data_IF_104958531416
#
_entry.id   IF_104958531416
#
_cell.length_a   1.000
_cell.length_b   1.000
_cell.length_c   1.000
_cell.angle_alpha   90.00
_cell.angle_beta   90.00
_cell.angle_gamma   90.00
#
_symmetry.space_group_name_H-M   'P 1'
#
loop_
_entity.id
_entity.type
_entity.pdbx_description
1 polymer ?
#
# COMPACT_ATOMS: atom_id res chain seq x y z
N UNK A 1 10.10 -17.04 -2.47
CA UNK A 1 10.19 -15.62 -3.00
C UNK A 1 9.80 -15.24 -1.81
N UNK A 2 10.44 -13.69 -2.00
CA UNK A 2 11.37 -13.55 -0.93
C UNK A 2 10.38 -12.29 -0.11
N UNK A 3 9.95 -12.51 1.25
CA UNK A 3 8.74 -10.95 1.39
C UNK A 3 10.03 -9.83 1.68
N UNK A 4 9.58 -8.85 1.42
CA UNK A 4 9.78 -7.13 0.61
C UNK A 4 10.06 -6.74 2.07
N UNK A 5 11.58 -6.05 2.59
CA UNK A 5 11.51 -5.42 3.49
C UNK A 5 11.04 -4.56 3.57
N UNK A 6 11.05 -3.58 5.16
CA UNK A 6 10.69 -2.07 4.95
C UNK A 6 11.58 -1.19 4.33
N UNK A 7 13.00 -1.35 4.16
CA UNK A 7 13.93 -0.38 3.38
C UNK A 7 13.58 -0.91 2.28
N UNK A 8 13.52 -1.95 1.51
CA UNK A 8 13.68 -2.02 0.10
C UNK A 8 12.28 -1.46 -0.55
N UNK A 9 11.16 -0.87 0.40
CA UNK A 9 9.90 -0.20 -0.68
C UNK A 9 9.33 1.02 -0.32
N UNK A 10 10.04 1.76 0.89
CA UNK A 10 9.78 2.78 2.17
C UNK A 10 9.77 4.06 0.99
N UNK A 11 11.21 4.27 -0.13
CA UNK A 11 11.22 5.36 -0.46
C UNK A 11 10.09 5.03 -1.96
N UNK A 12 9.09 4.18 -2.81
CA UNK A 12 8.40 3.91 -3.51
C UNK A 12 7.08 4.49 -2.71
N UNK A 13 7.09 3.99 -1.57
CA UNK A 13 5.89 4.19 -0.53
C UNK A 13 5.33 5.78 -0.19
N UNK A 14 6.66 6.64 -0.21
CA UNK A 14 6.80 7.63 0.30
C UNK A 14 6.30 8.34 -1.26
N UNK A 15 6.82 7.73 -2.48
CA UNK A 15 6.41 8.49 -3.36
C UNK A 15 5.55 8.65 -3.75
N UNK A 16 4.84 7.61 -3.54
CA UNK A 16 3.38 7.53 -3.88
C UNK A 16 2.37 7.90 -3.65
N UNK A 17 2.44 8.23 -1.90
CA UNK A 17 2.02 9.27 -0.77
C UNK A 17 2.08 11.08 -1.29
N UNK A 18 3.65 11.19 -1.94
CA UNK A 18 3.44 12.59 -2.06
C UNK A 18 2.82 13.14 -3.52
N UNK A 19 2.77 11.68 -4.17
CA UNK A 19 2.10 12.02 -5.59
C UNK A 19 0.15 12.44 -5.10
N UNK A 20 -0.53 10.89 -4.41
CA UNK A 20 -1.42 10.72 -4.10
C UNK A 20 -1.62 10.97 -2.55
N UNK A 21 -1.96 12.70 -1.91
CA UNK A 21 -2.30 13.05 -0.54
C UNK A 21 -3.48 11.77 -0.65
N UNK A 22 -3.41 11.16 1.01
CA UNK A 22 -3.84 10.42 1.35
C UNK A 22 -4.24 8.57 0.79
N UNK A 23 -2.41 8.51 0.17
CA UNK A 23 -2.84 7.10 -0.05
C UNK A 23 -3.52 7.24 -1.37
N UNK A 24 -4.11 7.42 -2.57
CA UNK A 24 -5.06 7.62 -3.00
C UNK A 24 -5.71 6.50 -3.36
N UNK A 25 -5.39 5.03 -4.25
CA UNK A 25 -6.24 3.95 -4.07
C UNK A 25 -6.39 3.17 -2.77
N UNK A 26 -5.32 2.87 -2.09
CA UNK A 26 -4.63 2.75 -0.64
C UNK A 26 -5.23 3.38 0.54
N UNK A 27 -5.78 4.51 0.35
CA UNK A 27 -6.43 5.10 1.22
C UNK A 27 -7.11 4.57 2.24
N UNK A 28 -7.85 3.25 2.52
CA UNK A 28 -8.94 2.95 3.21
C UNK A 28 -7.50 1.90 4.15
N UNK A 29 -6.52 1.37 3.16
CA UNK A 29 -5.26 0.70 4.12
C UNK A 29 -4.28 1.66 4.74
N UNK A 30 -3.70 2.31 4.61
CA UNK A 30 -2.71 3.49 4.84
C UNK A 30 -2.66 4.30 5.61
N UNK A 31 -3.97 4.89 5.41
CA UNK A 31 -4.67 6.21 6.14
C UNK A 31 -5.59 5.53 7.10
N UNK A 32 -6.28 4.75 7.04
CA UNK A 32 -7.71 4.16 7.65
C UNK A 32 -7.16 3.27 8.78
N UNK A 33 -5.76 2.57 7.77
CA UNK A 33 -4.77 1.51 9.12
C UNK A 33 -5.79 0.50 8.67
N UNK A 34 -6.51 -0.07 7.61
CA UNK A 34 -7.64 -1.03 8.03
C UNK A 34 -6.70 -2.66 7.10
N UNK A 35 -5.63 -2.84 7.92
CA UNK A 35 -4.33 -3.67 7.08
C UNK A 35 -4.43 -5.02 6.80
N UNK A 36 -5.91 -5.63 7.16
CA UNK A 36 -6.30 -6.82 6.50
C UNK A 36 -5.94 -7.29 4.99
N UNK A 37 -5.97 -8.26 4.75
CA UNK A 37 -5.87 -8.75 2.59
C UNK A 37 -6.74 -8.28 2.14
N UNK A 38 -8.19 -8.36 2.44
CA UNK A 38 -9.72 -7.83 2.12
C UNK A 38 -9.51 -6.40 1.48
N UNK A 39 -8.83 -5.81 2.91
CA UNK A 39 -8.74 -4.46 2.43
C UNK A 39 -7.92 -3.71 1.49
N UNK A 40 -6.33 -4.70 1.28
CA UNK A 40 -5.64 -4.68 0.50
C UNK A 40 -6.13 -4.75 -1.19
N UNK A 41 -6.55 -5.63 -1.18
CA UNK A 41 -7.84 -6.20 -2.37
C UNK A 41 -8.85 -5.46 -2.85
N UNK A 42 -9.44 -4.89 -2.10
CA UNK A 42 -10.38 -3.55 -2.00
C UNK A 42 -9.81 -2.74 -3.04
N UNK A 43 -8.59 -1.81 -2.12
CA UNK A 43 -7.39 -1.05 -2.56
C UNK A 43 -7.46 -1.34 -3.97
N UNK A 44 -6.64 -2.32 -4.34
CA UNK A 44 -6.51 -2.65 -5.57
C UNK A 44 -7.41 -2.63 -6.45
N UNK A 45 -8.56 -3.49 -6.40
CA UNK A 45 -9.08 -3.47 -7.01
C UNK A 45 -10.02 -1.68 -7.56
N UNK A 46 -10.30 -1.00 -6.89
CA UNK A 46 -10.22 0.56 -7.06
C UNK A 46 -8.90 1.14 -7.66
N UNK A 47 -7.79 1.02 -7.65
CA UNK A 47 -6.73 1.25 -8.16
C UNK A 47 -7.15 0.69 -9.41
N UNK A 48 -7.00 -0.46 -9.96
CA UNK A 48 -7.18 -1.14 -11.38
C UNK A 48 -8.72 -0.18 -11.94
N UNK A 49 -9.65 0.18 -11.25
CA UNK A 49 -10.82 0.82 -11.84
C UNK A 49 -10.38 1.76 -12.18
N UNK A 50 -9.30 2.80 -11.26
CA UNK A 50 -8.81 4.25 -12.00
C UNK A 50 -7.95 4.09 -12.67
N UNK A 51 -7.30 3.23 -13.24
CA UNK A 51 -6.22 2.86 -13.84
C UNK A 51 -4.79 3.90 -13.26
N UNK A 52 -4.85 3.47 -11.72
CA UNK A 52 -3.83 3.76 -10.82
C UNK A 52 -3.00 2.64 -10.54
N UNK A 53 -2.00 1.99 -11.61
CA UNK A 53 -0.93 0.99 -11.81
C UNK A 53 -0.36 0.93 -11.06
N UNK A 54 0.32 2.06 -10.22
CA UNK A 54 1.35 2.31 -9.07
C UNK A 54 0.67 2.12 -7.53
N UNK A 55 -0.77 2.54 -7.71
CA UNK A 55 -1.52 1.82 -6.05
C UNK A 55 -1.79 0.27 -6.51
N UNK A 56 -2.07 0.01 -7.69
CA UNK A 56 -2.30 -1.88 -7.80
C UNK A 56 -0.96 -2.55 -7.28
N UNK A 57 0.05 -1.95 -8.08
CA UNK A 57 1.59 -2.88 -7.71
C UNK A 57 2.00 -2.84 -6.33
N UNK A 58 1.68 -1.56 -5.66
CA UNK A 58 1.96 -1.16 -4.29
C UNK A 58 0.80 -1.97 -3.70
N UNK A 59 -0.10 -2.11 -3.72
CA UNK A 59 -1.21 -3.67 -3.35
C UNK A 59 -0.16 -4.75 -3.28
N UNK A 60 -0.05 -5.40 -4.51
CA UNK A 60 0.62 -6.69 -4.55
C UNK A 60 1.96 -7.01 -3.23
N UNK A 61 2.74 -5.39 -3.31
CA UNK A 61 3.76 -5.70 -2.09
C UNK A 61 3.17 -5.73 -0.76
N UNK A 62 1.73 -4.87 -0.45
CA UNK A 62 1.24 -5.29 0.96
C UNK A 62 0.77 -6.35 1.03
N UNK A 63 -0.05 -7.32 -0.07
CA UNK A 63 -0.07 -8.68 0.38
C UNK A 63 1.25 -9.63 0.58
N UNK A 64 2.41 -9.02 0.08
CA UNK A 64 3.53 -9.91 0.97
C UNK A 64 3.96 -9.76 1.98
N UNK A 65 3.58 -8.54 2.63
CA UNK A 65 3.55 -7.84 3.67
C UNK A 65 3.08 -8.78 5.19
N UNK A 66 3.92 -8.54 6.24
CA UNK A 66 3.02 -8.80 7.55
C UNK A 66 1.89 -7.67 7.59
N UNK A 67 1.01 -7.65 9.05
CA UNK A 67 0.65 -7.27 9.20
C UNK A 67 0.74 -5.77 9.71
N UNK A 68 2.24 -6.05 10.74
CA UNK A 68 3.16 -5.05 11.49
C UNK A 68 4.09 -4.55 10.57
N UNK A 69 4.31 -4.61 9.15
CA UNK A 69 5.18 -4.20 8.48
C UNK A 69 3.95 -3.04 7.73
N UNK A 70 2.86 -3.69 7.33
CA UNK A 70 2.20 -2.27 6.54
C UNK A 70 1.43 -1.57 7.94
N UNK A 71 1.66 -1.80 9.30
CA UNK A 71 1.14 -0.33 10.11
C UNK A 71 2.24 0.17 10.26
N UNK A 72 3.40 -0.11 10.23
CA UNK A 72 4.89 0.98 10.47
C UNK A 72 4.75 1.49 8.91
N UNK A 73 4.36 0.84 8.10
CA UNK A 73 4.03 1.89 6.52
C UNK A 73 3.54 3.23 7.03
N UNK A 74 2.36 2.53 6.93
CA UNK A 74 0.56 3.25 7.41
C UNK A 74 1.67 4.98 8.60
N UNK A 75 2.62 4.36 9.24
CA UNK A 75 2.69 5.25 10.21
C UNK A 75 3.98 6.00 9.91
N UNK A 76 4.97 5.66 8.87
CA UNK A 76 6.24 6.48 8.70
C UNK A 76 6.79 6.59 7.34
N UNK A 77 5.48 6.22 6.24
CA UNK A 77 6.02 6.49 4.66
C UNK A 77 5.17 8.13 4.58
#
# INVERSE_FOLDING_TARGET
MDRPTIPDVLDRFRSYHAREPSWGALHVVLDDINLTDAHVRQGQDFARERGDEEGYALGEILLKMTITQRLWLALNA
#
